data_IF_983024329403
#
_entry.id   IF_983024329403
#
_cell.length_a   1.000
_cell.length_b   1.000
_cell.length_c   1.000
_cell.angle_alpha   90.00
_cell.angle_beta   90.00
_cell.angle_gamma   90.00
#
_symmetry.space_group_name_H-M   'P 1'
#
loop_
_entity.id
_entity.type
_entity.pdbx_description
1 polymer ?
#
# COMPACT_ATOMS: atom_id res chain seq x y z
N UNK A 1 -7.13 79.86 -34.72
CA UNK A 1 -8.24 78.21 -34.80
C UNK A 1 -7.37 77.43 -34.33
N UNK A 2 -7.49 76.87 -33.35
CA UNK A 2 -6.71 75.36 -32.48
C UNK A 2 -7.38 74.23 -32.69
N UNK A 3 -6.94 73.26 -33.45
CA UNK A 3 -7.50 72.11 -34.05
C UNK A 3 -6.81 71.13 -32.79
N UNK A 4 -7.75 70.41 -31.82
CA UNK A 4 -7.31 69.76 -30.91
C UNK A 4 -7.93 68.08 -31.50
N UNK A 5 -6.34 67.40 -31.18
CA UNK A 5 -5.95 66.14 -32.15
C UNK A 5 -6.65 64.86 -30.70
N UNK A 6 -7.43 64.07 -30.98
CA UNK A 6 -7.88 63.08 -29.63
C UNK A 6 -7.37 61.76 -30.25
N UNK A 7 -6.03 61.63 -29.93
CA UNK A 7 -5.81 60.16 -30.10
C UNK A 7 -7.00 58.93 -29.22
N UNK A 8 -7.35 58.11 -29.39
CA UNK A 8 -8.03 57.29 -29.51
C UNK A 8 -6.94 55.83 -29.10
N UNK A 9 -7.12 55.44 -28.23
CA UNK A 9 -5.98 54.41 -27.67
C UNK A 9 -7.24 53.28 -27.32
N UNK A 10 -6.90 52.26 -28.28
CA UNK A 10 -7.90 51.06 -28.67
C UNK A 10 -6.74 50.29 -27.26
N UNK A 11 -7.74 49.66 -25.98
CA UNK A 11 -6.65 48.94 -25.57
C UNK A 11 -7.23 47.22 -26.25
N UNK A 12 -6.51 46.89 -26.73
CA UNK A 12 -6.68 45.29 -26.84
C UNK A 12 -6.68 44.64 -25.63
N UNK A 13 -8.23 44.09 -25.12
CA UNK A 13 -7.89 42.86 -23.72
C UNK A 13 -7.89 41.95 -24.94
N UNK A 14 -6.14 40.78 -24.65
CA UNK A 14 -6.49 39.62 -25.13
C UNK A 14 -6.89 38.45 -24.38
N UNK A 15 -7.46 38.32 -24.50
CA UNK A 15 -8.69 36.92 -23.90
C UNK A 15 -7.73 35.77 -24.07
N UNK A 16 -7.49 35.82 -23.05
CA UNK A 16 -6.52 33.94 -23.02
C UNK A 16 -7.40 33.31 -22.88
N UNK A 17 -7.62 31.75 -23.76
CA UNK A 17 -8.86 31.37 -23.35
C UNK A 17 -7.89 30.25 -21.90
N UNK A 18 -9.29 30.41 -21.17
CA UNK A 18 -9.02 29.42 -20.14
C UNK A 18 -8.99 28.02 -20.11
N UNK A 19 -7.63 27.80 -19.91
CA UNK A 19 -7.37 26.12 -20.19
C UNK A 19 -8.40 25.15 -19.91
N UNK A 20 -9.65 24.43 -19.98
CA UNK A 20 -10.59 23.92 -19.28
C UNK A 20 -9.90 22.94 -18.38
N UNK A 21 -9.61 23.08 -17.09
CA UNK A 21 -8.70 22.61 -16.61
C UNK A 21 -10.03 20.88 -16.76
N UNK A 22 -9.27 19.91 -17.02
CA UNK A 22 -10.27 18.73 -17.45
C UNK A 22 -10.37 18.18 -16.05
N UNK A 23 -11.58 17.49 -15.95
CA UNK A 23 -12.07 17.32 -14.83
C UNK A 23 -11.31 15.77 -14.74
N UNK A 24 -10.59 16.11 -12.93
CA UNK A 24 -10.07 14.74 -12.64
C UNK A 24 -10.61 13.40 -12.32
N UNK A 25 -11.15 12.74 -13.09
CA UNK A 25 -11.54 11.37 -12.53
C UNK A 25 -10.82 10.59 -12.02
N UNK A 26 -11.33 9.66 -11.31
CA UNK A 26 -10.59 8.29 -10.54
C UNK A 26 -9.77 7.10 -11.58
N UNK A 27 -9.22 7.34 -11.33
CA UNK A 27 -8.34 6.34 -12.21
C UNK A 27 -8.83 4.13 -11.81
N UNK A 28 -8.24 4.67 -10.36
CA UNK A 28 -8.49 3.48 -9.56
C UNK A 28 -8.41 3.81 -8.37
N UNK A 29 -8.87 2.83 -7.33
CA UNK A 29 -8.97 2.99 -6.23
C UNK A 29 -9.04 1.55 -5.29
N UNK A 30 -7.89 1.28 -4.29
CA UNK A 30 -8.16 0.04 -3.80
C UNK A 30 -7.97 0.31 -2.48
N UNK A 31 -8.76 -1.00 -1.45
CA UNK A 31 -9.02 -0.60 -0.34
C UNK A 31 -8.72 -1.90 0.59
N UNK A 32 -7.79 -1.86 1.90
CA UNK A 32 -7.79 -2.92 3.07
C UNK A 32 -8.43 -2.32 3.85
N UNK A 33 -8.63 -3.27 5.09
CA UNK A 33 -9.42 -3.39 5.83
C UNK A 33 -8.86 -3.77 7.44
N UNK A 34 -8.75 -3.09 8.22
CA UNK A 34 -8.37 -3.13 9.69
C UNK A 34 -9.26 -3.33 11.26
N UNK A 35 -8.80 -3.69 12.12
CA UNK A 35 -9.44 -3.66 13.96
C UNK A 35 -8.95 -2.40 13.98
N UNK A 36 -9.76 -1.50 13.99
CA UNK A 36 -10.04 -0.43 14.69
C UNK A 36 -9.68 0.26 16.12
N UNK A 37 -10.28 -1.20 16.41
CA UNK A 37 -10.42 -1.56 17.99
C UNK A 37 -8.79 -1.29 18.52
N UNK A 38 -7.35 -2.18 17.47
CA UNK A 38 -5.94 -1.72 18.03
C UNK A 38 -5.78 -0.29 18.39
N UNK A 39 -5.38 0.77 18.92
CA UNK A 39 -4.97 2.19 19.04
C UNK A 39 -4.23 2.16 18.15
N UNK A 40 -2.87 1.98 18.55
CA UNK A 40 -1.50 2.36 18.21
C UNK A 40 -1.43 1.98 16.54
N UNK A 41 -1.98 0.49 16.30
CA UNK A 41 -2.26 0.66 14.59
C UNK A 41 -3.16 1.52 14.20
N UNK A 42 -4.13 1.72 14.60
CA UNK A 42 -5.16 2.56 13.75
C UNK A 42 -4.02 4.22 13.89
N UNK A 43 -3.66 4.81 15.17
CA UNK A 43 -2.77 6.06 14.90
C UNK A 43 -1.88 5.96 14.21
N UNK A 44 -1.23 5.32 13.65
CA UNK A 44 -0.25 4.40 13.15
C UNK A 44 -0.83 4.95 11.19
N UNK A 45 -2.25 4.06 11.06
CA UNK A 45 -2.42 3.98 9.97
C UNK A 45 -3.15 5.74 9.29
N UNK A 46 -3.71 6.15 10.74
CA UNK A 46 -4.41 7.55 10.54
C UNK A 46 -2.82 8.33 10.05
N UNK A 47 -1.99 8.63 10.80
CA UNK A 47 -0.74 9.13 10.38
C UNK A 47 0.00 9.16 8.94
N UNK A 48 0.14 7.65 8.80
CA UNK A 48 1.00 7.39 7.33
C UNK A 48 -0.17 7.82 6.04
N UNK A 49 -1.90 7.44 6.37
CA UNK A 49 -2.33 7.83 5.26
C UNK A 49 -2.55 9.69 5.47
N UNK A 50 -2.68 9.90 6.26
CA UNK A 50 -2.68 11.51 5.93
C UNK A 50 -0.92 12.04 5.53
N UNK A 51 -0.26 11.68 5.66
CA UNK A 51 0.91 12.22 4.83
C UNK A 51 1.05 11.66 3.50
N UNK A 52 0.57 10.74 3.36
CA UNK A 52 0.09 10.82 1.66
C UNK A 52 -0.41 11.34 1.01
N UNK A 53 -1.21 11.71 1.32
CA UNK A 53 -2.90 12.68 0.96
C UNK A 53 -2.62 13.21 0.20
N UNK A 54 -3.25 13.88 -1.03
CA UNK A 54 -3.01 15.33 -1.80
C UNK A 54 -1.51 15.50 -2.69
N UNK A 55 -1.06 14.04 -2.49
CA UNK A 55 0.51 14.28 -3.18
C UNK A 55 0.07 14.30 -4.73
N UNK A 56 0.65 15.06 -5.31
CA UNK A 56 0.72 15.06 -6.33
C UNK A 56 2.22 14.80 -7.55
N UNK A 57 2.16 13.19 -8.31
CA UNK A 57 2.75 12.83 -9.25
C UNK A 57 2.87 13.61 -10.38
N UNK A 58 4.09 14.61 -10.65
CA UNK A 58 4.22 15.41 -11.89
C UNK A 58 4.04 14.55 -13.28
N UNK A 59 3.59 14.22 -14.14
CA UNK A 59 4.13 13.76 -15.68
C UNK A 59 5.40 13.43 -15.66
N UNK A 60 6.12 11.90 -15.85
CA UNK A 60 6.74 11.09 -15.69
C UNK A 60 7.81 11.60 -14.15
N UNK A 61 6.98 12.01 -13.51
CA UNK A 61 7.68 11.97 -12.04
C UNK A 61 7.02 10.67 -10.91
N UNK A 62 8.33 11.00 -10.18
CA UNK A 62 8.21 10.09 -9.17
C UNK A 62 7.83 9.95 -8.01
N UNK A 63 7.26 9.09 -7.06
CA UNK A 63 7.54 9.09 -5.57
C UNK A 63 7.94 7.87 -4.73
N UNK A 64 8.54 8.91 -3.62
CA UNK A 64 9.27 7.54 -2.95
C UNK A 64 8.17 7.91 -1.52
N UNK A 65 7.48 6.39 -0.81
CA UNK A 65 6.82 6.76 0.53
C UNK A 65 7.77 7.04 1.69
N UNK A 66 9.37 6.36 1.66
CA UNK A 66 9.64 6.64 3.05
C UNK A 66 9.74 8.48 3.01
N UNK A 67 10.22 9.18 1.25
CA UNK A 67 10.72 10.34 1.90
C UNK A 67 9.09 11.29 2.07
N UNK A 68 7.71 10.55 1.42
CA UNK A 68 6.98 11.44 1.98
C UNK A 68 6.20 10.99 3.71
N UNK A 69 6.29 9.80 4.06
CA UNK A 69 6.23 9.21 5.33
C UNK A 69 7.11 10.06 6.31
N UNK A 70 8.29 10.14 6.27
CA UNK A 70 9.62 10.43 6.77
C UNK A 70 9.66 8.99 7.83
N UNK A 71 10.56 9.39 9.47
CA UNK A 71 11.03 8.32 9.76
C UNK A 71 9.89 8.12 10.43
N UNK A 72 9.55 6.71 11.72
CA UNK A 72 8.32 6.43 11.99
C UNK A 72 8.76 6.30 13.65
N UNK A 73 8.66 7.29 14.49
CA UNK A 73 9.22 7.52 15.92
C UNK A 73 8.04 8.26 16.55
N UNK A 74 8.28 7.75 17.62
CA UNK A 74 7.50 8.67 18.85
C UNK A 74 7.24 9.72 18.47
N UNK A 75 8.21 10.87 18.55
CA UNK A 75 8.65 11.79 18.43
C UNK A 75 7.11 12.38 17.20
N UNK A 76 7.31 11.84 16.22
CA UNK A 76 6.53 11.70 14.94
C UNK A 76 5.00 11.04 15.49
N UNK A 77 5.18 11.07 16.38
CA UNK A 77 3.32 10.81 16.85
C UNK A 77 3.16 8.90 16.58
N UNK A 78 3.89 8.17 16.13
CA UNK A 78 4.00 6.70 16.03
C UNK A 78 4.15 5.87 17.24
N UNK A 79 3.05 4.92 17.11
CA UNK A 79 3.00 4.22 18.73
C UNK A 79 3.35 2.65 18.67
N UNK A 80 3.63 2.02 19.36
CA UNK A 80 3.70 0.65 19.13
C UNK A 80 2.52 -0.38 19.41
N UNK A 81 2.60 -1.10 17.64
CA UNK A 81 1.73 -1.95 17.59
C UNK A 81 2.37 -3.30 16.87
N UNK A 82 1.73 -4.42 16.78
CA UNK A 82 2.12 -5.29 16.12
C UNK A 82 2.88 -5.67 14.55
N UNK A 83 3.81 -6.09 14.71
CA UNK A 83 5.13 -5.40 13.11
C UNK A 83 5.27 -6.94 13.11
N UNK A 84 6.09 -6.93 11.29
CA UNK A 84 6.95 -8.54 11.46
C UNK A 84 8.41 -7.89 11.19
N UNK A 85 8.90 -8.77 12.17
CA UNK A 85 10.10 -8.66 11.98
C UNK A 85 11.09 -10.17 12.07
N UNK A 86 11.82 -10.73 11.37
CA UNK A 86 13.05 -11.74 10.94
C UNK A 86 11.62 -13.30 11.13
N UNK A 87 10.34 -12.92 10.06
CA UNK A 87 9.42 -13.48 10.60
C UNK A 87 8.85 -14.22 11.84
N UNK A 88 8.46 -13.16 12.63
CA UNK A 88 7.76 -13.77 13.85
C UNK A 88 6.88 -11.68 13.91
N UNK A 89 5.95 -11.63 14.83
CA UNK A 89 5.39 -10.64 15.53
C UNK A 89 5.58 -10.46 15.93
N UNK A 90 6.51 -8.92 16.47
CA UNK A 90 6.91 -8.67 17.63
C UNK A 90 5.95 -6.61 17.86
N UNK A 91 6.18 -6.81 19.21
CA UNK A 91 5.70 -4.61 19.39
C UNK A 91 6.59 -4.22 18.70
N UNK A 92 6.22 -3.45 17.90
CA UNK A 92 7.33 -2.26 17.26
C UNK A 92 6.57 -0.94 16.83
N UNK A 93 7.76 0.21 16.88
CA UNK A 93 6.83 1.10 16.40
C UNK A 93 6.55 1.50 15.30
N UNK A 94 5.56 1.80 14.54
CA UNK A 94 5.28 2.34 13.23
C UNK A 94 4.42 1.09 12.79
N UNK A 95 3.74 0.10 13.58
CA UNK A 95 3.03 -0.89 13.07
C UNK A 95 1.58 -0.58 12.57
N UNK A 96 1.39 -0.96 11.18
CA UNK A 96 0.23 -0.68 10.48
C UNK A 96 0.58 -0.28 9.62
N UNK A 97 1.69 0.59 9.25
CA UNK A 97 2.22 1.64 7.98
C UNK A 97 2.84 0.81 6.89
N UNK A 98 3.26 -0.79 6.78
CA UNK A 98 3.30 -1.45 5.70
C UNK A 98 1.86 -1.86 5.13
N UNK A 99 0.33 -1.77 5.74
CA UNK A 99 -0.69 -1.10 5.01
C UNK A 99 -1.26 -0.60 4.28
N UNK A 100 -0.45 0.67 4.83
CA UNK A 100 -0.50 2.02 3.86
C UNK A 100 -0.27 2.31 2.60
N UNK A 101 1.35 1.52 2.79
CA UNK A 101 2.00 1.15 1.44
C UNK A 101 1.84 0.19 0.46
N UNK A 102 0.96 -1.24 1.00
CA UNK A 102 0.48 -1.98 0.24
C UNK A 102 -1.03 -1.67 -0.29
N UNK A 103 -1.88 -0.70 0.37
CA UNK A 103 -2.80 -0.35 -0.23
C UNK A 103 -2.51 0.69 -1.44
N UNK A 104 -1.09 1.76 -1.04
CA UNK A 104 -0.79 2.35 -2.37
C UNK A 104 -0.13 1.81 -3.23
N UNK A 105 0.35 0.64 -2.92
CA UNK A 105 1.02 0.02 -3.94
C UNK A 105 -0.01 -0.82 -5.29
N UNK A 106 -1.01 -1.33 -4.80
CA UNK A 106 -2.41 -2.08 -5.30
C UNK A 106 -3.24 -0.93 -5.78
N UNK A 107 -3.23 -0.32 -5.33
CA UNK A 107 -3.99 1.01 -6.57
C UNK A 107 -3.30 1.80 -6.85
N UNK A 108 -1.52 2.22 -7.47
CA UNK A 108 -0.70 2.63 -8.45
C UNK A 108 -0.75 1.61 -9.53
N UNK A 109 -0.49 0.28 -9.19
CA UNK A 109 -1.14 -1.11 -10.35
C UNK A 109 -2.05 -0.89 -11.25
N UNK A 110 -3.11 -0.55 -10.36
CA UNK A 110 -4.73 -0.33 -10.96
C UNK A 110 -4.60 1.08 -11.62
N UNK A 111 -3.87 2.05 -11.34
CA UNK A 111 -4.19 3.36 -11.97
C UNK A 111 -2.94 3.38 -13.26
N UNK A 112 -2.53 2.11 -13.53
CA UNK A 112 -1.14 2.00 -14.69
C UNK A 112 0.29 2.95 -14.24
N UNK A 113 -0.01 3.15 -12.89
CA UNK A 113 1.31 3.93 -12.40
C UNK A 113 2.44 2.30 -12.47
N UNK A 114 3.84 3.24 -12.93
CA UNK A 114 4.65 2.01 -12.64
C UNK A 114 5.20 1.62 -11.05
N UNK A 115 5.58 0.49 -10.87
CA UNK A 115 6.25 0.43 -9.45
C UNK A 115 8.07 0.14 -9.68
N UNK A 116 8.77 0.95 -9.18
CA UNK A 116 9.76 1.29 -9.33
C UNK A 116 10.71 0.49 -8.38
N UNK A 117 10.25 0.51 -6.73
CA UNK A 117 11.00 0.08 -5.66
C UNK A 117 9.51 -0.19 -4.71
N UNK A 118 9.62 -2.05 -4.47
CA UNK A 118 8.82 -2.52 -3.74
C UNK A 118 9.54 -3.70 -3.21
N UNK A 119 8.95 -4.09 -1.86
CA UNK A 119 9.73 -5.28 -0.91
C UNK A 119 8.46 -6.47 -0.66
N UNK A 120 8.88 -7.75 -0.75
CA UNK A 120 7.44 -8.64 -0.02
C UNK A 120 7.96 -8.86 1.72
N UNK A 121 6.91 -9.00 2.44
CA UNK A 121 6.86 -9.40 4.01
C UNK A 121 7.46 -11.07 3.78
N UNK A 122 8.37 -11.44 4.42
CA UNK A 122 8.39 -12.33 4.88
C UNK A 122 7.37 -13.55 5.03
N UNK A 123 6.65 -13.16 5.94
CA UNK A 123 4.93 -13.67 6.40
C UNK A 123 3.81 -13.32 5.59
N UNK A 124 3.19 -14.02 5.23
CA UNK A 124 2.00 -13.52 5.00
C UNK A 124 1.24 -12.52 5.31
N UNK A 125 0.94 -11.84 4.65
CA UNK A 125 -0.41 -10.53 5.53
C UNK A 125 -1.71 -11.04 5.24
N UNK A 126 -2.54 -10.78 5.74
CA UNK A 126 -3.98 -10.64 6.04
C UNK A 126 -4.93 -9.96 5.37
N UNK A 127 -4.06 -8.95 5.03
CA UNK A 127 -5.01 -7.55 4.37
C UNK A 127 -5.08 -7.39 2.69
N UNK A 128 -4.50 -8.52 2.13
CA UNK A 128 -4.11 -8.76 0.97
C UNK A 128 -3.74 -9.89 0.21
N UNK A 129 -4.45 -10.46 -0.46
CA UNK A 129 -3.95 -11.92 -1.37
C UNK A 129 -2.40 -11.63 -1.34
N UNK A 130 -1.92 -12.36 -1.60
CA UNK A 130 -0.63 -13.24 -1.57
C UNK A 130 -0.02 -12.37 -2.82
N UNK A 131 1.40 -12.27 -2.84
CA UNK A 131 2.29 -11.25 -4.11
C UNK A 131 1.70 -10.28 -4.31
N UNK A 132 0.70 -9.59 -3.16
CA UNK A 132 0.59 -8.35 -3.27
C UNK A 132 0.71 -7.03 -2.26
N UNK A 133 1.31 -7.51 -1.26
CA UNK A 133 1.71 -6.64 -0.01
C UNK A 133 3.19 -5.94 -0.84
N UNK A 134 3.23 -4.33 0.14
CA UNK A 134 4.76 -3.56 -0.01
C UNK A 134 5.22 -3.74 1.49
N UNK A 135 6.23 -3.92 1.41
CA UNK A 135 6.54 -3.63 2.78
C UNK A 135 7.45 -2.85 2.81
N UNK A 136 7.69 -1.37 3.66
CA UNK A 136 8.54 -0.43 3.91
C UNK A 136 9.14 -0.67 5.20
N UNK A 137 10.24 0.03 5.48
CA UNK A 137 11.23 -0.56 6.35
C UNK A 137 12.09 1.02 6.37
N UNK A 138 12.88 0.90 7.42
CA UNK A 138 14.33 2.17 6.99
C UNK A 138 15.34 1.57 5.71
N UNK A 139 15.42 0.66 5.76
CA UNK A 139 15.93 0.24 4.46
C UNK A 139 15.41 0.15 3.19
N UNK A 140 13.89 -0.32 3.13
CA UNK A 140 12.88 -0.61 2.42
C UNK A 140 12.45 0.40 1.94
N UNK A 141 12.28 0.66 0.43
CA UNK A 141 10.76 1.97 0.48
C UNK A 141 9.60 1.03 -0.74
N UNK A 142 8.86 1.80 -1.07
CA UNK A 142 8.02 1.94 -2.16
C UNK A 142 8.08 2.72 -2.76
N UNK A 143 8.68 3.38 -4.45
CA UNK A 143 8.58 4.10 -5.23
C UNK A 143 7.85 3.49 -5.95
N UNK A 144 7.27 4.67 -6.98
CA UNK A 144 6.40 4.59 -8.26
C UNK A 144 6.85 5.73 -8.84
N UNK A 145 6.55 5.40 -9.87
CA UNK A 145 6.40 6.44 -11.51
C UNK A 145 5.46 6.69 -12.23
N UNK A 146 5.33 7.94 -12.56
CA UNK A 146 3.89 8.64 -13.35
C UNK A 146 4.20 8.14 -14.94
N UNK A 147 4.01 7.15 -15.33
CA UNK A 147 4.32 7.28 -17.20
C UNK A 147 3.01 8.04 -17.70
N UNK A 148 2.19 8.66 -17.29
CA UNK A 148 1.44 9.30 -18.00
C UNK A 148 2.44 10.99 -18.51
N UNK A 149 1.66 11.80 -19.75
CA UNK A 149 1.91 12.84 -19.50
C UNK A 149 1.38 14.16 -19.39
N UNK A 150 0.62 13.83 -18.07
CA UNK A 150 -0.34 14.60 -17.15
C UNK A 150 0.13 14.47 -15.56
N UNK A 151 -0.20 15.26 -14.89
CA UNK A 151 0.21 14.59 -13.39
C UNK A 151 -1.06 13.77 -12.64
N UNK A 152 -1.18 13.21 -11.91
CA UNK A 152 -1.78 12.41 -11.18
C UNK A 152 -2.17 12.71 -9.28
N UNK A 153 -3.01 12.64 -8.89
CA UNK A 153 -3.38 13.20 -7.51
C UNK A 153 -3.50 12.35 -7.01
N UNK A 154 -2.84 11.89 -5.97
CA UNK A 154 -3.13 10.66 -4.87
C UNK A 154 -4.25 10.97 -3.54
N UNK A 155 -5.16 10.67 -3.48
CA UNK A 155 -5.96 10.63 -2.39
C UNK A 155 -6.05 9.40 -1.88
N UNK A 156 -5.82 9.82 -0.62
CA UNK A 156 -5.37 8.76 0.99
C UNK A 156 -6.68 8.64 2.09
N UNK A 157 -7.72 7.91 2.49
CA UNK A 157 -8.60 8.36 3.28
C UNK A 157 -8.61 6.86 4.75
N UNK A 158 -8.02 7.47 5.51
CA UNK A 158 -8.68 6.45 6.71
C UNK A 158 -10.49 6.46 6.81
N UNK A 159 -11.28 5.63 6.26
CA UNK A 159 -12.61 5.17 7.18
C UNK A 159 -12.68 4.39 8.23
N UNK A 160 -13.89 3.99 8.39
CA UNK A 160 -13.72 3.45 9.76
C UNK A 160 -13.12 1.54 9.40
N UNK A 161 -12.28 1.50 10.15
CA UNK A 161 -11.84 0.02 10.20
C UNK A 161 -11.07 -0.22 8.79
N UNK A 162 -10.98 1.09 7.94
CA UNK A 162 -10.67 0.63 6.24
C UNK A 162 -9.64 1.56 5.91
N UNK A 163 -8.23 1.53 5.34
CA UNK A 163 -7.40 2.63 4.27
C UNK A 163 -8.26 2.03 2.87
N UNK A 164 -8.44 3.48 2.22
CA UNK A 164 -8.94 3.57 1.01
C UNK A 164 -7.52 4.82 0.21
N UNK A 165 -6.84 3.87 -0.95
CA UNK A 165 -6.31 4.86 -1.38
C UNK A 165 -6.71 4.79 -3.12
N UNK A 166 -6.54 6.28 -3.63
CA UNK A 166 -7.13 6.47 -5.21
C UNK A 166 -6.02 7.32 -5.79
N UNK A 167 -5.97 7.18 -6.88
CA UNK A 167 -5.16 8.12 -7.94
C UNK A 167 -6.47 8.59 -8.80
N UNK A 168 -6.09 10.29 -9.03
CA UNK A 168 -7.19 11.13 -10.20
C UNK A 168 -6.29 11.60 -10.63
N UNK A 169 -6.36 11.65 -11.85
CA UNK A 169 -6.06 11.87 -13.27
C UNK A 169 -7.03 11.81 -14.42
N UNK A 170 -6.36 11.67 -15.84
CA UNK A 170 -7.46 11.67 -16.94
C UNK A 170 -7.35 10.27 -17.30
N UNK A 171 -8.21 9.74 -17.68
CA UNK A 171 -8.06 8.27 -18.32
C UNK A 171 -8.08 7.87 -19.66
N UNK A 172 -7.38 6.76 -19.63
CA UNK A 172 -6.74 6.74 -21.14
C UNK A 172 -7.35 5.08 -21.90
N UNK A 173 -8.45 5.06 -21.26
CA UNK A 173 -9.52 3.84 -21.66
C UNK A 173 -8.80 2.58 -21.57
N UNK A 174 -7.92 2.40 -20.38
CA UNK A 174 -7.59 0.68 -20.09
C UNK A 174 -8.11 0.28 -18.45
N UNK A 175 -8.07 -0.75 -18.30
CA UNK A 175 -8.01 -0.83 -16.82
C UNK A 175 -7.16 -1.87 -16.41
N UNK A 176 -7.17 -2.17 -15.39
CA UNK A 176 -5.61 -3.02 -14.70
C UNK A 176 -5.99 -3.82 -13.37
N UNK A 177 -5.67 -4.89 -13.62
CA UNK A 177 -6.22 -5.99 -12.43
C UNK A 177 -5.17 -6.61 -12.47
N UNK A 178 -4.87 -6.94 -10.94
CA UNK A 178 -3.77 -7.80 -10.05
C UNK A 178 -4.84 -9.17 -9.93
N UNK A 179 -4.15 -10.15 -10.25
CA UNK A 179 -4.54 -11.69 -10.35
C UNK A 179 -3.44 -12.30 -9.71
N UNK A 180 -3.38 -12.99 -8.42
CA UNK A 180 -2.32 -13.69 -7.71
C UNK A 180 -2.92 -15.00 -7.58
N UNK A 181 -1.66 -15.58 -7.77
CA UNK A 181 -1.89 -17.43 -8.27
C UNK A 181 -0.59 -17.98 -6.62
N UNK A 182 -1.40 -18.61 -5.65
CA UNK A 182 -0.51 -19.62 -5.09
C UNK A 182 0.35 -20.87 -6.11
N UNK A 183 1.39 -20.96 -5.71
CA UNK A 183 2.35 -21.96 -6.51
C UNK A 183 2.08 -23.62 -5.83
N UNK A 184 2.17 -22.82 -4.51
CA UNK A 184 3.17 -24.22 -3.79
C UNK A 184 2.52 -23.81 -2.11
N UNK A 185 1.84 -24.75 -1.06
CA UNK A 185 1.36 -24.56 0.13
C UNK A 185 2.76 -25.32 0.93
N UNK A 186 3.44 -24.46 2.04
CA UNK A 186 5.01 -24.80 2.36
C UNK A 186 4.19 -25.15 3.96
N UNK A 187 4.12 -26.37 4.40
CA UNK A 187 3.44 -26.93 5.90
C UNK A 187 4.63 -26.58 6.69
N UNK A 188 4.48 -25.93 8.00
CA UNK A 188 5.60 -25.41 9.05
C UNK A 188 5.94 -27.10 9.83
N UNK A 189 6.63 -26.73 10.54
CA UNK A 189 7.27 -27.70 11.18
C UNK A 189 6.99 -28.34 12.28
N UNK A 190 7.02 -29.02 12.71
CA UNK A 190 6.33 -30.05 14.13
C UNK A 190 5.64 -28.65 15.13
N UNK A 191 5.32 -28.52 15.88
CA UNK A 191 5.28 -27.28 17.10
C UNK A 191 6.55 -28.04 18.14
N UNK A 192 6.48 -26.43 18.80
CA UNK A 192 7.69 -26.58 19.56
C UNK A 192 6.40 -26.94 20.67
N UNK A 193 6.95 -28.45 21.63
CA UNK A 193 6.84 -28.71 23.06
C UNK A 193 7.12 -27.51 24.07
N UNK A 194 6.79 -27.02 24.85
CA UNK A 194 6.77 -26.86 26.27
C UNK A 194 5.88 -27.52 27.52
N UNK A 195 6.62 -27.89 28.90
CA UNK A 195 5.77 -28.08 29.54
C UNK A 195 5.47 -26.77 30.59
N UNK A 196 4.43 -27.59 30.89
CA UNK A 196 3.82 -25.96 32.23
C UNK A 196 2.76 -26.80 33.00
N UNK A 197 2.46 -25.91 33.65
CA UNK A 197 1.00 -26.20 34.74
C UNK A 197 -0.47 -26.38 34.10
N UNK A 198 -0.30 -25.87 33.03
CA UNK A 198 -2.03 -26.42 31.61
C UNK A 198 -1.35 -26.65 30.79
N UNK A 199 -2.30 -27.09 30.08
CA UNK A 199 -2.82 -27.28 28.31
C UNK A 199 -3.06 -25.80 28.06
N UNK A 200 -2.09 -25.29 27.04
CA UNK A 200 -2.35 -24.18 26.12
C UNK A 200 -1.81 -23.83 24.65
N UNK A 201 -2.56 -23.31 23.73
CA UNK A 201 -1.62 -22.95 22.24
C UNK A 201 -1.02 -21.56 22.50
N UNK A 202 0.48 -21.41 22.94
CA UNK A 202 0.73 -20.36 22.92
C UNK A 202 1.38 -19.33 21.52
N UNK A 203 1.01 -20.34 20.09
CA UNK A 203 1.13 -19.63 19.28
C UNK A 203 0.34 -21.34 18.27
N UNK A 204 -0.61 -20.71 16.93
CA UNK A 204 -1.23 -21.68 16.64
C UNK A 204 -0.66 -21.87 15.24
N UNK A 205 0.35 -22.61 14.23
CA UNK A 205 0.59 -23.33 13.11
C UNK A 205 -0.22 -22.20 12.33
N UNK A 206 0.53 -21.96 11.19
CA UNK A 206 0.33 -21.56 9.70
C UNK A 206 1.27 -22.11 8.89
N UNK A 207 0.41 -22.39 7.50
CA UNK A 207 1.33 -22.43 6.51
C UNK A 207 1.67 -21.43 6.24
N UNK A 208 3.27 -21.78 5.44
CA UNK A 208 3.74 -20.55 4.50
C UNK A 208 3.18 -20.89 2.73
N UNK A 209 3.65 -20.00 1.90
CA UNK A 209 3.02 -20.55 0.65
C UNK A 209 4.55 -19.93 -0.49
N UNK A 210 4.40 -20.45 -1.41
CA UNK A 210 4.97 -19.72 -2.92
C UNK A 210 3.70 -19.24 -3.54
N UNK A 211 4.03 -17.99 -4.03
CA UNK A 211 2.70 -16.93 -4.91
C UNK A 211 3.34 -16.63 -6.15
N UNK A 212 2.61 -15.89 -7.01
CA UNK A 212 3.20 -14.82 -8.00
C UNK A 212 2.00 -14.05 -8.55
N UNK A 213 2.39 -12.79 -8.62
CA UNK A 213 1.19 -12.14 -8.80
C UNK A 213 1.55 -11.31 -10.57
N UNK A 214 0.39 -10.98 -11.76
CA UNK A 214 0.18 -10.64 -12.45
C UNK A 214 -0.48 -9.45 -12.48
N UNK A 215 -0.34 -8.75 -13.53
CA UNK A 215 -0.83 -7.76 -13.77
C UNK A 215 -1.74 -7.68 -15.31
N UNK A 216 -2.51 -7.53 -15.57
CA UNK A 216 -3.50 -7.65 -16.64
C UNK A 216 -4.05 -6.36 -16.92
N UNK A 217 -3.87 -5.91 -18.53
CA UNK A 217 -3.97 -4.96 -18.86
C UNK A 217 -4.78 -5.29 -19.86
N UNK A 218 -6.45 -4.05 -19.95
CA UNK A 218 -7.36 -4.51 -20.95
C UNK A 218 -8.15 -3.38 -21.73
N UNK A 219 -8.82 -3.16 -22.41
CA UNK A 219 -9.45 -2.35 -23.15
C UNK A 219 -10.59 -2.89 -23.36
N UNK A 220 -11.52 -2.53 -23.04
CA UNK A 220 -13.05 -3.00 -22.99
C UNK A 220 -13.12 -4.25 -21.66
N UNK A 221 -13.26 -5.24 -22.34
CA UNK A 221 -13.79 -6.60 -22.02
C UNK A 221 -11.91 -7.60 -22.72
N UNK A 222 -11.44 -6.74 -23.53
CA UNK A 222 -10.39 -7.79 -23.93
C UNK A 222 -9.05 -7.42 -23.27
N UNK A 223 -8.75 -8.79 -23.27
CA UNK A 223 -6.77 -8.88 -22.38
C UNK A 223 -6.02 -8.00 -23.82
N UNK A 224 -4.94 -7.36 -23.01
CA UNK A 224 -4.41 -6.79 -23.83
C UNK A 224 -3.10 -7.17 -23.53
N UNK A 225 -2.58 -7.69 -22.33
CA UNK A 225 -1.62 -8.33 -21.68
C UNK A 225 -1.57 -8.58 -20.34
N UNK A 226 -0.76 -9.47 -20.12
CA UNK A 226 -0.66 -10.13 -18.71
C UNK A 226 1.03 -10.29 -18.58
N UNK A 227 1.54 -9.20 -17.40
CA UNK A 227 2.80 -9.60 -17.54
C UNK A 227 2.80 -9.71 -15.44
N UNK A 228 3.83 -10.84 -15.07
CA UNK A 228 4.20 -11.28 -14.05
C UNK A 228 4.95 -9.76 -13.58
N UNK A 229 4.12 -9.49 -12.12
CA UNK A 229 4.84 -8.47 -11.90
C UNK A 229 5.97 -9.32 -10.51
N UNK A 230 5.79 -10.47 -9.62
CA UNK A 230 6.65 -10.92 -8.94
C UNK A 230 6.17 -12.46 -8.52
N UNK A 231 7.51 -13.15 -7.61
CA UNK A 231 7.17 -14.47 -7.26
C UNK A 231 7.50 -14.44 -5.86
N UNK A 232 6.86 -14.98 -4.81
CA UNK A 232 7.18 -14.54 -3.36
C UNK A 232 7.24 -15.51 -2.29
N UNK A 233 8.04 -16.18 -1.97
CA UNK A 233 7.49 -17.10 -0.94
C UNK A 233 7.45 -16.53 0.66
N UNK A 234 6.50 -17.26 0.82
CA UNK A 234 5.93 -16.61 2.64
C UNK A 234 6.37 -17.94 3.21
N UNK A 235 7.21 -17.29 4.60
CA UNK A 235 7.42 -18.51 5.65
C UNK A 235 6.19 -18.90 6.44
N UNK A 236 6.27 -20.66 6.83
CA UNK A 236 5.33 -20.77 8.03
C UNK A 236 6.04 -20.60 9.28
N UNK A 237 4.88 -20.39 9.62
CA UNK A 237 4.78 -19.86 11.53
C UNK A 237 4.68 -21.55 11.74
N UNK A 238 5.61 -21.65 12.59
CA UNK A 238 6.02 -22.87 13.62
C UNK A 238 5.10 -22.97 14.55
N UNK A 239 4.07 -23.78 15.36
CA UNK A 239 3.35 -23.65 16.45
C UNK A 239 3.91 -23.69 17.32
N UNK A 240 3.57 -23.01 18.59
CA UNK A 240 3.61 -23.36 20.00
C UNK A 240 2.65 -23.69 20.97
N UNK A 241 2.88 -25.22 21.72
CA UNK A 241 1.99 -25.51 22.52
C UNK A 241 2.82 -25.67 23.85
N UNK A 242 2.02 -25.83 24.78
CA UNK A 242 2.44 -26.18 25.87
C UNK A 242 1.37 -27.32 26.69
N UNK A 243 2.33 -28.41 27.42
CA UNK A 243 1.80 -29.70 27.87
C UNK A 243 1.98 -29.48 28.65
N UNK A 244 0.76 -30.08 29.81
CA UNK A 244 0.58 -30.18 31.51
C UNK A 244 1.84 -31.01 31.80
N UNK A 245 2.52 -31.09 32.89
CA UNK A 245 2.82 -31.58 33.48
C UNK A 245 2.64 -32.71 34.65
N UNK A 246 2.67 -34.05 33.78
CA UNK A 246 1.98 -35.02 34.76
C UNK A 246 2.60 -35.16 35.98
N UNK A 247 2.40 -35.05 37.08
CA UNK A 247 2.77 -35.23 38.26
C UNK A 247 2.76 -36.96 38.87
N UNK A 248 3.88 -38.01 38.04
CA UNK A 248 3.75 -38.78 38.67
C UNK A 248 4.13 -38.98 39.76
N UNK A 249 3.26 -39.32 40.65
CA UNK A 249 2.88 -39.52 42.53
C UNK A 249 3.49 -40.81 42.42
N UNK A 250 4.48 -41.27 42.37
CA UNK A 250 4.98 -42.37 42.90
C UNK A 250 4.47 -42.58 44.51
#
# INVERSE_FOLDING_TARGET
MLTLLILLSSVFFSYAPTRAQAESETLASYTTYFNAQDKGRTQNIVIATSLIDGVTLQAYGEFSFNQTVGERTKEAGFQQAKIILNGEYVLGTGGGVCQVSTTLYNSALKSGLEVTEFHPHTLQVSYVPPSRDAMVSTTSDLKLFNPYPFAVKLSAKVLDGAVRVSFLGKREGYRYEIVSETLEEISPPPPIVKLGDKEEILRSPRNGLKSQAYLEKYKGDSLLSRTRLRTDNYLPIQGIIVKKIENTTN
#
